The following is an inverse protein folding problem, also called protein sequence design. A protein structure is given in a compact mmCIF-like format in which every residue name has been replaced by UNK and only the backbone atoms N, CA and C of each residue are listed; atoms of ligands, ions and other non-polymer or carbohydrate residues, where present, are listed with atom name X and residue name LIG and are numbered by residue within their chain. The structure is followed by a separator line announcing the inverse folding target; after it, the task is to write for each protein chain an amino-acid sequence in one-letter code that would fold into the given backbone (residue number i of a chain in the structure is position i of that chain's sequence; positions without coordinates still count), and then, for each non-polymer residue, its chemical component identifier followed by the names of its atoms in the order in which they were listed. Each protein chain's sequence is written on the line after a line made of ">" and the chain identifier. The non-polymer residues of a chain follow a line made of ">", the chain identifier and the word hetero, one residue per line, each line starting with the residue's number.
data_IF_313020279053
#
_entry.id   IF_313020279053
#
_cell.length_a   1.000
_cell.length_b   1.000
_cell.length_c   1.000
_cell.angle_alpha   90.00
_cell.angle_beta   90.00
_cell.angle_gamma   90.00
#
_symmetry.space_group_name_H-M   'P 1'
#
loop_
_entity.id
_entity.type
_entity.pdbx_description
1 polymer ?
#
# COMPACT_ATOMS: atom_id res chain seq x y z
N UNK A 1 -2.73 -2.27 -5.47
CA UNK A 1 -2.03 -1.14 -5.14
C UNK A 1 -2.89 -1.17 -3.65
N UNK A 2 -2.20 -0.91 -2.56
CA UNK A 2 -2.94 -0.10 -1.24
C UNK A 2 -2.35 1.28 -1.01
N UNK A 3 -3.61 2.10 -0.81
CA UNK A 3 -2.89 3.45 -0.25
C UNK A 3 -3.87 3.45 0.80
N UNK A 4 -3.19 4.42 1.82
CA UNK A 4 -4.19 4.89 3.05
C UNK A 4 -4.08 6.64 3.06
N UNK A 5 -5.28 7.28 3.61
CA UNK A 5 -5.67 8.07 3.53
C UNK A 5 -5.49 8.83 5.41
N UNK A 6 -5.04 9.65 6.38
CA UNK A 6 -4.99 9.36 7.97
C UNK A 6 -5.30 10.77 8.13
N UNK A 7 -5.85 11.47 9.31
CA UNK A 7 -6.07 12.75 9.46
C UNK A 7 -5.68 12.10 11.05
N UNK A 8 -4.08 13.00 11.55
CA UNK A 8 -3.37 13.21 12.56
C UNK A 8 -3.58 14.42 13.10
N UNK A 9 -4.10 14.69 14.45
CA UNK A 9 -3.80 15.59 15.71
C UNK A 9 -2.28 15.75 15.82
N UNK A 10 -2.00 16.71 15.65
CA UNK A 10 -0.37 17.13 15.61
C UNK A 10 -0.25 16.82 17.41
N UNK A 11 -1.04 17.22 18.20
CA UNK A 11 -1.06 17.55 19.47
C UNK A 11 -1.04 16.02 20.22
N UNK A 12 -1.85 14.75 19.31
CA UNK A 12 -2.22 13.46 19.89
C UNK A 12 -1.54 12.65 19.31
N UNK A 13 -0.85 12.30 18.38
CA UNK A 13 -0.27 11.09 17.70
C UNK A 13 0.46 10.20 18.27
N UNK A 14 0.43 8.48 18.00
CA UNK A 14 0.91 7.80 18.92
C UNK A 14 3.10 8.35 18.56
N UNK A 15 3.52 7.90 19.41
CA UNK A 15 5.25 7.78 19.46
C UNK A 15 5.92 6.95 18.41
N UNK A 16 7.10 7.34 18.02
CA UNK A 16 7.28 5.64 17.12
C UNK A 16 7.21 5.58 15.81
N UNK A 17 6.14 6.75 15.01
CA UNK A 17 5.90 6.95 13.67
C UNK A 17 7.61 7.29 13.08
N UNK A 18 7.25 5.86 12.28
CA UNK A 18 8.97 6.26 11.29
C UNK A 18 8.78 5.75 10.00
N UNK A 19 9.53 6.27 8.65
CA UNK A 19 9.56 5.58 8.18
C UNK A 19 8.84 3.91 7.83
N UNK A 20 8.30 3.40 7.11
CA UNK A 20 6.95 1.89 7.36
C UNK A 20 8.11 0.68 7.12
N UNK A 21 9.15 1.52 6.18
CA UNK A 21 10.22 0.43 6.03
C UNK A 21 11.21 -0.29 6.73
N UNK A 22 11.34 1.12 7.69
CA UNK A 22 12.92 1.15 8.50
C UNK A 22 12.11 -0.07 9.68
N UNK A 23 10.52 0.19 10.19
CA UNK A 23 10.15 -0.76 11.30
C UNK A 23 10.11 -2.17 11.15
N UNK A 24 10.39 -2.43 11.88
CA UNK A 24 10.21 -4.08 11.85
C UNK A 24 8.58 -4.34 11.92
N UNK A 25 8.19 -6.38 11.27
CA UNK A 25 6.97 -6.13 11.17
C UNK A 25 6.04 -6.19 12.37
N UNK A 26 7.06 -6.21 13.85
CA UNK A 26 6.08 -6.20 15.10
C UNK A 26 5.28 -4.78 15.41
N UNK A 27 6.84 -3.47 15.27
CA UNK A 27 6.45 -2.64 15.40
C UNK A 27 5.63 -1.63 14.99
N UNK A 28 5.66 -2.09 13.35
CA UNK A 28 4.80 -1.37 12.62
C UNK A 28 2.68 -2.15 13.03
N UNK A 29 3.05 -3.43 13.36
CA UNK A 29 1.74 -3.67 13.36
C UNK A 29 1.41 -3.04 15.17
N UNK A 30 1.83 -2.82 16.06
CA UNK A 30 1.60 -1.89 17.17
C UNK A 30 1.06 -1.01 17.13
N UNK A 31 2.17 0.27 16.60
CA UNK A 31 1.67 1.49 15.87
C UNK A 31 0.34 1.65 14.81
N UNK A 32 -0.02 0.36 13.82
CA UNK A 32 -0.91 0.56 13.03
C UNK A 32 -2.05 0.48 14.12
N UNK A 33 -1.62 -0.43 15.24
CA UNK A 33 -3.04 -1.21 16.14
C UNK A 33 -3.41 0.27 16.91
N UNK A 34 -2.49 0.90 17.52
CA UNK A 34 -2.66 2.63 17.96
C UNK A 34 -3.77 3.96 16.88
N UNK A 35 -2.93 4.01 15.78
CA UNK A 35 -3.31 4.76 14.78
C UNK A 35 -5.00 4.61 14.18
N UNK A 36 -5.27 3.10 14.37
CA UNK A 36 -7.01 2.58 13.84
C UNK A 36 -7.88 3.14 14.88
N UNK A 37 -7.43 3.30 16.10
CA UNK A 37 -7.92 3.54 17.15
C UNK A 37 -8.09 4.95 17.68
N UNK A 38 -7.31 5.82 17.02
CA UNK A 38 -6.99 6.99 17.53
C UNK A 38 -7.25 7.98 16.76
N UNK A 39 -7.10 7.53 15.46
CA UNK A 39 -7.12 8.42 13.93
C UNK A 39 -8.22 8.25 12.87
N UNK A 40 -9.27 9.52 12.68
CA UNK A 40 -9.56 9.16 11.35
C UNK A 40 -8.87 8.50 10.13
N UNK A 41 -9.14 7.45 9.56
CA UNK A 41 -8.27 6.76 8.55
C UNK A 41 -9.09 6.21 7.56
N UNK A 42 -8.58 5.81 6.48
CA UNK A 42 -9.34 5.16 5.06
C UNK A 42 -8.29 4.40 4.73
N UNK A 43 -8.61 3.27 3.58
CA UNK A 43 -7.73 2.56 2.88
C UNK A 43 -8.37 2.42 1.33
N UNK A 44 -7.33 2.87 0.39
CA UNK A 44 -8.32 2.72 -1.02
C UNK A 44 -7.08 1.62 -1.61
N UNK A 45 -7.87 0.70 -2.80
CA UNK A 45 -7.19 -0.23 -3.14
C UNK A 45 -7.01 -0.23 -4.85
N UNK A 46 -6.39 -0.61 -5.37
CA UNK A 46 -6.57 -1.45 -6.72
C UNK A 46 -6.04 -2.28 -7.10
N UNK A 47 -6.67 -2.90 -7.71
CA UNK A 47 -6.75 -4.22 -8.46
C UNK A 47 -5.91 -4.87 -9.08
N UNK A 48 -5.40 -6.20 -9.17
CA UNK A 48 -4.19 -6.82 -10.57
C UNK A 48 -5.29 -5.75 -12.06
N UNK A 49 -6.31 -6.44 -12.16
CA UNK A 49 -7.17 -5.91 -13.34
C UNK A 49 -7.15 -4.32 -13.95
N UNK A 50 -6.95 -3.54 -13.01
CA UNK A 50 -6.97 -2.30 -13.01
C UNK A 50 -5.06 -1.68 -13.31
N UNK A 51 -4.60 -2.40 -12.48
CA UNK A 51 -2.92 -1.89 -12.99
C UNK A 51 -2.87 -2.61 -14.31
N UNK A 52 -3.34 -3.18 -14.64
CA UNK A 52 -3.02 -4.12 -16.25
C UNK A 52 -3.70 -3.23 -16.95
N UNK A 53 -4.59 -2.42 -16.65
CA UNK A 53 -5.46 -1.55 -17.64
C UNK A 53 -4.96 0.10 -17.43
N UNK A 54 -4.48 0.71 -16.32
CA UNK A 54 -4.07 1.42 -16.01
C UNK A 54 -2.61 2.00 -16.30
N UNK A 55 -1.50 0.59 -15.69
CA UNK A 55 -0.45 0.71 -15.69
C UNK A 55 -0.20 1.27 -13.74
N UNK A 56 0.92 1.09 -13.37
CA UNK A 56 1.26 1.25 -11.71
C UNK A 56 1.14 2.31 -10.76
N UNK A 57 1.62 3.45 -11.74
CA UNK A 57 1.53 4.68 -11.63
C UNK A 57 -0.35 5.32 -11.22
N UNK A 58 -0.75 4.93 -12.22
CA UNK A 58 -2.01 5.70 -12.39
C UNK A 58 -3.18 4.64 -11.66
N UNK A 59 -2.90 3.28 -11.25
CA UNK A 59 -3.75 2.83 -10.16
C UNK A 59 -2.95 3.10 -8.66
N UNK A 60 -2.04 3.95 -8.82
CA UNK A 60 -1.28 4.23 -7.19
C UNK A 60 -2.23 5.41 -6.86
N UNK A 61 -1.99 6.53 -7.61
CA UNK A 61 -3.17 7.79 -7.93
C UNK A 61 -4.57 6.99 -7.57
N UNK A 62 -5.20 5.69 -8.18
CA UNK A 62 -6.31 5.32 -8.51
C UNK A 62 -6.69 4.95 -6.64
N UNK A 63 -5.87 4.43 -6.41
CA UNK A 63 -5.68 3.83 -4.79
C UNK A 63 -5.88 5.13 -3.91
N UNK A 64 -5.11 6.13 -3.98
CA UNK A 64 -5.05 7.41 -3.61
C UNK A 64 -6.06 7.98 -3.11
N UNK A 65 -6.92 8.47 -5.10
CA UNK A 65 -8.02 8.75 -4.93
C UNK A 65 -8.83 8.36 -3.96
N UNK A 66 -8.96 6.69 -3.77
CA UNK A 66 -10.36 5.96 -3.00
C UNK A 66 -9.80 6.54 -1.80
N UNK A 67 -9.07 6.54 -1.22
CA UNK A 67 -8.63 6.76 0.34
C UNK A 67 -9.47 7.98 0.57
N UNK A 68 -9.05 8.95 -0.14
CA UNK A 68 -9.04 10.48 -0.20
C UNK A 68 -10.88 10.62 -0.37
N UNK A 69 -11.42 9.42 -0.81
CA UNK A 69 -12.88 9.99 -0.75
C UNK A 69 -13.81 9.34 0.31
N UNK A 70 -12.98 8.58 1.47
CA UNK A 70 -13.75 7.95 2.59
C UNK A 70 -13.36 8.77 3.77
N UNK A 71 -12.56 9.94 3.51
CA UNK A 71 -12.40 10.77 4.67
C UNK A 71 -12.60 12.09 4.52
N UNK A 72 -13.20 12.63 5.75
CA UNK A 72 -13.54 14.18 5.88
C UNK A 72 -12.35 15.21 5.23
N UNK A 73 -11.74 15.47 4.33
CA UNK A 73 -10.77 16.36 3.57
C UNK A 73 -11.57 17.61 3.74
N UNK A 74 -12.25 18.09 4.62
CA UNK A 74 -12.51 19.43 4.29
C UNK A 74 -11.89 20.44 5.24
N UNK A 75 -11.70 21.53 4.37
CA UNK A 75 -10.53 22.79 5.43
C UNK A 75 -9.12 22.16 5.83
N UNK A 76 -8.62 21.00 5.00
CA UNK A 76 -7.10 20.32 5.31
C UNK A 76 -6.04 20.21 3.71
N UNK A 77 -5.06 20.76 4.46
CA UNK A 77 -4.12 20.45 3.35
C UNK A 77 -3.51 19.35 3.15
N UNK A 78 -3.98 18.17 2.15
CA UNK A 78 -3.38 17.06 1.83
C UNK A 78 -1.78 16.29 1.65
N UNK A 79 -0.92 15.75 1.93
CA UNK A 79 0.42 16.13 2.03
C UNK A 79 0.18 14.64 1.45
N UNK A 80 0.71 14.42 -0.33
CA UNK A 80 1.30 13.10 -0.44
C UNK A 80 2.69 12.56 -0.85
N UNK A 81 2.74 11.65 -0.28
CA UNK A 81 3.91 10.84 -1.02
C UNK A 81 4.80 11.33 -2.67
N UNK A 82 5.40 11.85 -3.04
CA UNK A 82 6.10 11.38 -4.52
C UNK A 82 6.08 12.84 -5.11
N UNK A 83 5.75 12.68 -6.75
CA UNK A 83 5.79 14.06 -7.57
C UNK A 83 4.28 13.64 -8.21
N UNK A 84 3.52 13.03 -7.84
CA UNK A 84 2.17 13.15 -8.08
C UNK A 84 0.84 13.13 -7.69
N UNK A 85 0.18 14.16 -7.67
CA UNK A 85 -1.14 14.67 -6.87
C UNK A 85 -2.11 13.43 -7.73
N UNK A 86 -3.09 12.62 -7.11
CA UNK A 86 -4.23 11.95 -7.33
C UNK A 86 -4.99 13.02 -7.59
N UNK A 87 -5.59 13.97 -7.22
CA UNK A 87 -6.85 14.50 -8.30
C UNK A 87 -5.88 16.16 -7.57
N UNK A 88 -5.80 16.37 -9.31
CA UNK A 88 -5.40 18.68 -8.96
C UNK A 88 -6.64 19.12 -8.86
N UNK A 89 -7.81 19.05 -8.07
CA UNK A 89 -9.03 19.70 -7.97
C UNK A 89 -9.01 19.92 -6.08
N UNK A 90 -8.42 19.13 -5.75
CA UNK A 90 -8.06 19.04 -4.04
C UNK A 90 -7.05 19.74 -3.58
N UNK A 91 -7.08 20.11 -2.59
CA UNK A 91 -5.47 21.37 -1.71
C UNK A 91 -4.67 20.25 -2.07
N UNK A 92 -3.96 19.77 -2.36
CA UNK A 92 -2.92 18.30 -2.31
C UNK A 92 -1.31 19.29 -2.38
N UNK A 93 -0.85 18.86 -1.51
CA UNK A 93 1.04 18.98 -1.84
C UNK A 93 1.93 17.64 -1.99
N UNK A 94 2.38 17.80 -3.11
CA UNK A 94 3.35 16.28 -3.11
C UNK A 94 4.40 16.82 -2.26
N UNK A 95 5.17 15.75 -1.70
CA UNK A 95 6.16 15.53 -1.21
C UNK A 95 6.90 14.55 -1.34
N UNK A 96 8.69 14.66 -2.19
CA UNK A 96 9.08 13.65 -2.34
C UNK A 96 10.09 13.09 -1.42
N UNK A 97 9.87 11.48 -0.86
CA UNK A 97 9.83 10.76 0.42
C UNK A 97 9.65 11.35 1.42
N UNK A 98 8.10 11.66 0.78
CA UNK A 98 7.23 12.25 2.07
C UNK A 98 7.21 11.10 3.28
N UNK A 99 7.67 10.17 3.63
CA UNK A 99 6.96 9.30 4.33
C UNK A 99 8.44 9.14 5.34
N UNK A 100 9.61 9.84 5.03
CA UNK A 100 10.71 10.66 5.40
C UNK A 100 11.02 12.14 6.17
N UNK A 101 10.11 12.64 5.49
CA UNK A 101 10.04 14.26 5.79
C UNK A 101 8.14 14.56 6.61
N UNK A 102 7.52 13.60 6.88
CA UNK A 102 5.90 14.36 7.14
C UNK A 102 5.59 13.38 7.66
N UNK A 103 5.48 12.89 8.94
CA UNK A 103 4.77 12.38 10.21
C UNK A 103 3.41 11.73 9.30
N UNK A 104 2.26 12.56 8.72
CA UNK A 104 1.20 12.18 8.81
C UNK A 104 1.35 11.67 7.53
N UNK A 105 2.41 11.53 6.06
CA UNK A 105 2.56 10.36 5.46
C UNK A 105 3.50 9.65 5.67
N UNK A 106 4.41 9.16 6.77
CA UNK A 106 4.73 8.16 7.58
C UNK A 106 3.28 7.07 8.35
N UNK A 107 2.63 7.76 8.66
CA UNK A 107 1.55 7.08 9.37
C UNK A 107 0.91 6.61 8.56
N UNK A 108 0.13 7.17 7.44
CA UNK A 108 -0.42 6.66 5.72
C UNK A 108 0.31 5.18 5.50
N UNK A 109 1.59 5.45 5.33
CA UNK A 109 2.30 4.55 4.97
C UNK A 109 2.78 2.90 5.67
N UNK A 110 2.56 3.33 7.26
CA UNK A 110 2.37 2.13 7.99
C UNK A 110 0.59 1.42 7.84
N UNK A 111 -0.59 2.79 7.63
CA UNK A 111 -1.86 1.87 7.37
C UNK A 111 -1.43 0.82 5.96
N UNK A 112 -1.38 1.56 4.87
CA UNK A 112 -1.28 1.46 3.64
C UNK A 112 -0.11 0.08 3.66
N UNK A 113 0.69 -0.29 4.41
CA UNK A 113 1.49 -1.53 4.47
C UNK A 113 1.00 -2.60 5.10
N UNK A 114 0.56 -2.03 6.46
CA UNK A 114 -0.25 -3.04 7.61
C UNK A 114 -0.96 -3.97 6.89
N UNK A 115 -2.33 -2.79 6.40
CA UNK A 115 -3.41 -3.38 5.66
C UNK A 115 -3.02 -4.24 4.13
N UNK A 116 -2.06 -4.00 3.62
CA UNK A 116 -1.59 -5.06 2.20
C UNK A 116 -0.94 -6.32 3.12
N UNK A 117 -0.29 -6.37 4.02
CA UNK A 117 0.52 -7.26 4.45
C UNK A 117 -0.66 -8.79 5.27
N UNK A 118 -1.78 -7.71 5.90
CA UNK A 118 -2.67 -8.92 6.11
C UNK A 118 -3.45 -9.08 4.75
N UNK A 119 -3.81 -8.43 3.94
CA UNK A 119 -4.43 -8.58 3.23
C UNK A 119 -3.79 -9.96 2.03
N UNK A 120 -2.36 -9.90 1.87
CA UNK A 120 -0.90 -11.22 1.72
C UNK A 120 -1.16 -12.32 2.23
N UNK A 121 -1.04 -12.15 3.87
CA UNK A 121 -2.04 -13.24 4.45
C UNK A 121 -3.04 -14.26 4.07
N UNK A 122 -4.50 -13.43 4.26
CA UNK A 122 -5.76 -14.10 3.94
C UNK A 122 -5.85 -14.34 3.06
N UNK A 123 -4.44 -13.82 1.86
CA UNK A 123 -4.42 -14.84 0.19
C UNK A 123 -3.85 -15.82 0.21
N UNK A 124 -2.91 -15.37 1.19
CA UNK A 124 -1.98 -17.06 1.27
C UNK A 124 -3.15 -18.22 2.07
N UNK A 125 -3.69 -18.30 2.54
CA UNK A 125 -4.54 -18.92 3.26
C UNK A 125 -5.16 -20.07 2.09
N UNK A 126 -5.83 -18.91 1.21
CA UNK A 126 -6.50 -19.31 -0.52
C UNK A 126 -5.72 -19.89 -1.00
N UNK A 127 -4.81 -19.63 -1.41
CA UNK A 127 -3.54 -19.93 -2.18
C UNK A 127 -2.01 -20.25 -1.44
N UNK A 128 -2.03 -21.49 -0.77
CA UNK A 128 -1.17 -21.88 -0.06
C UNK A 128 0.34 -22.34 -0.46
N UNK A 129 0.67 -22.32 -1.62
CA UNK A 129 1.38 -23.16 -2.72
C UNK A 129 2.24 -21.49 -2.69
N UNK A 130 1.98 -20.22 -3.02
CA UNK A 130 2.87 -19.19 -2.90
C UNK A 130 3.51 -18.44 -2.19
N UNK A 131 3.42 -19.16 -0.62
CA UNK A 131 3.80 -18.40 0.76
C UNK A 131 4.02 -17.02 0.52
N UNK A 132 2.72 -16.53 0.39
CA UNK A 132 2.22 -15.36 0.45
C UNK A 132 2.30 -14.56 1.40
N UNK A 133 2.13 -15.32 2.86
CA UNK A 133 2.06 -14.67 3.84
C UNK A 133 3.72 -13.87 4.92
N UNK A 134 4.76 -14.68 3.66
CA UNK A 134 6.12 -14.18 4.02
C UNK A 134 6.62 -13.47 2.54
N UNK A 135 5.91 -13.55 1.80
CA UNK A 135 6.99 -12.81 0.58
C UNK A 135 6.09 -11.61 0.11
N UNK A 136 4.98 -11.27 1.09
CA UNK A 136 4.13 -10.55 0.42
C UNK A 136 3.70 -10.12 -1.27
N UNK A 137 3.81 -11.34 -1.90
CA UNK A 137 3.84 -10.87 -3.53
C UNK A 137 5.04 -10.42 -4.31
N UNK A 138 6.38 -10.26 -3.33
CA UNK A 138 7.45 -10.02 -3.89
C UNK A 138 8.12 -11.09 -4.90
N UNK A 139 9.17 -11.15 -6.23
CA UNK A 139 9.39 -12.13 -6.76
C UNK A 139 10.73 -13.12 -5.85
N UNK A 140 10.35 -13.24 -4.55
CA UNK A 140 11.39 -13.86 -4.20
C UNK A 140 11.50 -15.38 -4.50
N UNK A 141 12.80 -16.06 -4.54
CA UNK A 141 13.30 -17.87 -5.37
C UNK A 141 11.94 -18.30 -5.15
N UNK A 142 11.43 -18.58 -3.10
CA UNK A 142 10.38 -19.76 -3.48
C UNK A 142 9.21 -19.17 -4.28
N UNK A 143 8.98 -17.99 -3.74
CA UNK A 143 7.36 -17.54 -5.03
C UNK A 143 7.80 -18.06 -6.30
N UNK A 144 8.80 -17.61 -6.95
CA UNK A 144 9.52 -17.95 -8.05
C UNK A 144 9.22 -19.66 -8.44
N UNK A 145 9.99 -20.26 -7.91
CA UNK A 145 9.85 -21.67 -7.79
C UNK A 145 8.23 -22.33 -8.23
N UNK A 146 7.38 -21.66 -7.05
CA UNK A 146 6.19 -21.86 -6.98
C UNK A 146 5.23 -21.52 -7.95
N UNK A 147 5.58 -20.36 -8.91
CA UNK A 147 4.52 -20.16 -10.14
C UNK A 147 5.38 -20.77 -11.20
N UNK A 148 6.35 -21.26 -11.24
CA UNK A 148 6.73 -22.28 -12.22
C UNK A 148 6.17 -23.76 -11.94
N UNK A 149 5.99 -24.13 -10.88
CA UNK A 149 5.69 -25.53 -10.44
C UNK A 149 3.55 -25.47 -10.51
N UNK A 150 3.03 -24.07 -10.11
CA UNK A 150 1.57 -23.93 -9.76
C UNK A 150 1.14 -23.27 -10.93
N UNK A 151 1.69 -22.44 -11.86
CA UNK A 151 0.95 -21.48 -12.93
C UNK A 151 1.18 -20.13 -12.07
N UNK A 152 0.85 -19.17 -12.80
CA UNK A 152 0.11 -17.88 -11.98
C UNK A 152 -1.27 -18.04 -11.54
N UNK A 153 -1.65 -16.91 -10.70
CA UNK A 153 -3.27 -16.63 -11.03
C UNK A 153 -3.59 -15.12 -10.74
N UNK A 154 -4.84 -15.41 -10.82
CA UNK A 154 -5.28 -13.72 -11.07
C UNK A 154 -5.08 -12.51 -9.98
N UNK A 155 -4.01 -12.99 -9.18
CA UNK A 155 -3.42 -12.04 -8.37
C UNK A 155 -1.98 -11.76 -8.86
N UNK A 156 -1.71 -12.31 -9.76
CA UNK A 156 -0.41 -12.40 -10.01
C UNK A 156 -0.53 -11.02 -11.46
N UNK A 157 0.55 -10.16 -11.68
CA UNK A 157 0.21 -9.26 -12.66
C UNK A 157 1.21 -9.60 -13.82
N UNK A 158 0.62 -9.66 -15.12
CA UNK A 158 1.17 -10.49 -16.31
C UNK A 158 2.11 -9.43 -16.85
N UNK A 159 2.02 -8.27 -17.00
CA UNK A 159 2.42 -7.44 -17.67
C UNK A 159 4.30 -7.27 -16.74
N UNK A 160 4.14 -7.38 -15.76
CA UNK A 160 5.35 -7.21 -14.72
C UNK A 160 6.87 -8.06 -15.04
N UNK A 161 7.60 -8.19 -14.99
CA UNK A 161 8.73 -8.88 -15.01
C UNK A 161 8.77 -9.71 -14.00
N UNK A 162 9.26 -10.70 -13.64
CA UNK A 162 9.52 -11.62 -14.09
C UNK A 162 8.72 -12.55 -14.97
N UNK A 163 7.03 -12.37 -14.68
CA UNK A 163 5.86 -13.32 -15.04
C UNK A 163 5.48 -13.07 -16.54
N UNK A 164 5.57 -11.64 -16.91
CA UNK A 164 5.68 -11.59 -18.29
C UNK A 164 6.48 -12.70 -18.82
N UNK A 165 7.99 -12.33 -18.78
CA UNK A 165 8.54 -13.50 -19.46
C UNK A 165 8.74 -15.22 -19.60
N UNK A 166 7.81 -15.57 -18.20
CA UNK A 166 6.99 -16.70 -18.00
C UNK A 166 6.16 -16.85 -19.36
N UNK A 167 5.47 -16.29 -19.10
CA UNK A 167 4.05 -16.32 -20.06
C UNK A 167 4.33 -16.11 -21.73
N UNK A 168 5.18 -15.72 -22.31
CA UNK A 168 5.28 -15.45 -23.56
C UNK A 168 6.43 -16.79 -23.72
N UNK A 169 7.19 -16.86 -22.80
CA UNK A 169 8.23 -17.64 -23.19
C UNK A 169 7.61 -19.55 -23.17
#
# INVERSE_FOLDING_TARGET
>A
VFAAAIKLDENNFPEGINDSKKLNKSKRLEIFKVLIKKCEYSVGISSVKEIEKLNILQSSLLAMNRALEKINIKDHVILVDGNFSPDKNKNIRTVIKGDQKCISIAAASIIAKVSRDLFMEELSLKFPNYSWEKNCGYGTKKHLEAIKKFGITEHHRKTFSPIHNLLIN
#
